data_IF_042084242961
#
_entry.id   IF_042084242961
#
_cell.length_a   1.000
_cell.length_b   1.000
_cell.length_c   1.000
_cell.angle_alpha   90.00
_cell.angle_beta   90.00
_cell.angle_gamma   90.00
#
_symmetry.space_group_name_H-M   'P 1'
#
loop_
_entity.id
_entity.type
_entity.pdbx_description
1 polymer ?
#
# COMPACT_ATOMS: atom_id res chain seq x y z
N UNK A 1 -30.85 0.36 -63.91
CA UNK A 1 -29.71 1.30 -63.71
C UNK A 1 -29.62 1.36 -62.15
N UNK A 2 -28.97 0.24 -61.53
CA UNK A 2 -28.81 0.25 -60.33
C UNK A 2 -27.81 0.01 -58.94
N UNK A 3 -26.55 0.14 -60.08
CA UNK A 3 -25.08 -0.55 -59.92
C UNK A 3 -24.18 0.57 -59.01
N UNK A 4 -24.76 1.82 -58.85
CA UNK A 4 -23.92 2.98 -58.51
C UNK A 4 -23.82 3.60 -57.22
N UNK A 5 -25.44 2.70 -56.66
CA UNK A 5 -25.67 2.64 -55.34
C UNK A 5 -24.98 2.15 -54.23
N UNK A 6 -24.78 1.02 -54.94
CA UNK A 6 -24.40 -0.37 -54.25
C UNK A 6 -22.63 -0.12 -53.96
N UNK A 7 -22.32 0.00 -54.98
CA UNK A 7 -20.57 0.67 -54.70
C UNK A 7 -20.19 1.66 -54.03
N UNK A 8 -20.85 2.13 -53.97
CA UNK A 8 -20.77 3.70 -53.19
C UNK A 8 -21.11 3.12 -51.64
N UNK A 9 -21.96 2.22 -51.23
CA UNK A 9 -22.00 1.29 -50.05
C UNK A 9 -21.25 0.49 -49.79
N UNK A 10 -20.13 0.10 -50.46
CA UNK A 10 -19.31 -1.35 -50.42
C UNK A 10 -17.94 -0.06 -50.16
N UNK A 11 -17.49 0.74 -50.66
CA UNK A 11 -16.54 1.89 -50.86
C UNK A 11 -16.46 2.44 -49.47
N UNK A 12 -17.40 2.94 -48.33
CA UNK A 12 -17.73 3.19 -47.03
C UNK A 12 -17.41 2.01 -46.27
N UNK A 13 -17.71 0.85 -46.62
CA UNK A 13 -17.42 -0.39 -45.65
C UNK A 13 -15.77 -0.66 -45.45
N UNK A 14 -15.31 -0.68 -46.85
CA UNK A 14 -14.20 -0.86 -46.82
C UNK A 14 -13.02 0.36 -46.31
N UNK A 15 -13.80 1.66 -46.77
CA UNK A 15 -12.60 2.31 -46.29
C UNK A 15 -12.91 2.59 -44.14
N UNK A 16 -13.75 2.28 -43.95
CA UNK A 16 -14.27 1.82 -42.31
C UNK A 16 -12.86 0.67 -41.94
N UNK A 17 -13.05 -0.58 -42.80
CA UNK A 17 -12.32 -1.60 -42.39
C UNK A 17 -10.64 -0.97 -42.49
N UNK A 18 -10.32 -0.16 -43.46
CA UNK A 18 -9.11 0.29 -43.40
C UNK A 18 -8.69 1.12 -42.22
N UNK A 19 -9.33 1.80 -42.31
CA UNK A 19 -9.24 2.71 -40.57
C UNK A 19 -9.48 1.93 -39.50
N UNK A 20 -10.24 1.00 -39.13
CA UNK A 20 -10.35 0.21 -37.89
C UNK A 20 -8.93 -0.48 -38.00
N UNK A 21 -8.64 -1.50 -39.00
CA UNK A 21 -7.24 -1.99 -39.21
C UNK A 21 -5.82 -0.75 -38.72
N UNK A 22 -5.93 0.59 -39.07
CA UNK A 22 -4.85 1.24 -39.09
C UNK A 22 -4.81 1.24 -37.17
N UNK A 23 -5.85 1.60 -36.84
CA UNK A 23 -6.56 1.88 -35.30
C UNK A 23 -5.80 1.01 -34.61
N UNK A 24 -6.27 -0.57 -34.91
CA UNK A 24 -5.75 -1.77 -33.84
C UNK A 24 -4.09 -1.60 -34.46
N UNK A 25 -3.78 -1.66 -35.57
CA UNK A 25 -1.89 -1.36 -35.30
C UNK A 25 -1.17 -0.37 -34.55
N UNK A 26 -2.22 1.08 -34.23
CA UNK A 26 -1.52 1.77 -33.99
C UNK A 26 -2.12 1.53 -32.20
N UNK A 27 -2.79 0.78 -31.93
CA UNK A 27 -2.73 0.53 -30.75
C UNK A 27 -2.09 -0.99 -29.92
N UNK A 28 -1.64 -1.85 -30.82
CA UNK A 28 -0.32 -2.55 -30.95
C UNK A 28 0.51 -2.41 -31.01
N UNK A 29 0.75 -1.22 -31.69
CA UNK A 29 1.93 -0.60 -31.60
C UNK A 29 2.19 0.29 -30.11
N UNK A 30 1.36 1.22 -29.66
CA UNK A 30 1.28 1.64 -28.39
C UNK A 30 1.92 0.58 -27.14
N UNK A 31 0.58 -0.61 -27.03
CA UNK A 31 0.73 -1.65 -26.24
C UNK A 31 2.03 -2.21 -26.19
N UNK A 32 2.49 -2.24 -27.55
CA UNK A 32 4.29 -2.98 -27.72
C UNK A 32 5.33 -1.50 -26.98
N UNK A 33 5.30 -0.83 -27.58
CA UNK A 33 6.05 0.42 -26.60
C UNK A 33 6.11 0.50 -25.13
N UNK A 34 4.58 0.77 -25.11
CA UNK A 34 4.64 0.39 -23.77
C UNK A 34 5.04 -0.71 -22.79
N UNK A 35 4.82 -1.95 -23.16
CA UNK A 35 5.53 -3.01 -22.90
C UNK A 35 7.20 -3.56 -22.63
N UNK A 36 7.47 -2.70 -23.60
CA UNK A 36 9.05 -2.38 -23.61
C UNK A 36 9.64 -1.30 -22.28
N UNK A 37 8.86 -0.30 -22.73
CA UNK A 37 9.36 0.45 -21.90
C UNK A 37 9.44 -0.24 -20.01
N UNK A 38 8.44 -0.62 -19.60
CA UNK A 38 7.79 -1.63 -18.38
C UNK A 38 8.91 -2.68 -17.99
N UNK A 39 8.96 -3.50 -19.08
CA UNK A 39 10.78 -4.31 -18.94
C UNK A 39 11.94 -3.72 -19.09
N UNK A 40 12.35 -2.44 -19.68
CA UNK A 40 13.84 -1.82 -19.71
C UNK A 40 13.70 -0.92 -17.85
N UNK A 41 12.15 -0.58 -17.88
CA UNK A 41 11.68 0.22 -15.96
C UNK A 41 12.04 -1.03 -14.76
N UNK A 42 11.71 -2.03 -15.04
CA UNK A 42 12.12 -3.42 -14.01
C UNK A 42 13.28 -3.79 -14.50
N UNK A 43 13.90 -3.87 -15.59
CA UNK A 43 15.31 -4.62 -15.43
C UNK A 43 16.19 -3.19 -14.79
N UNK A 44 16.21 -1.84 -15.00
CA UNK A 44 17.18 -0.86 -14.39
C UNK A 44 16.70 -1.03 -12.76
N UNK A 45 15.49 -1.02 -12.35
CA UNK A 45 15.17 -1.47 -10.87
C UNK A 45 15.61 -2.66 -10.04
N UNK A 46 15.82 -3.45 -10.71
CA UNK A 46 16.45 -4.75 -10.22
C UNK A 46 17.60 -4.87 -10.46
N UNK A 47 18.20 -4.15 -11.72
CA UNK A 47 19.70 -3.72 -11.07
C UNK A 47 19.89 -2.48 -10.18
N UNK A 48 19.61 -1.94 -9.97
CA UNK A 48 19.82 -0.57 -9.08
C UNK A 48 19.37 -1.35 -7.63
N UNK A 49 18.15 -2.67 -6.93
CA UNK A 49 18.26 -2.82 -6.26
C UNK A 49 19.19 -4.50 -5.52
N UNK A 50 19.70 -4.61 -6.68
CA UNK A 50 20.72 -5.65 -6.37
C UNK A 50 22.06 -5.14 -6.33
N UNK A 51 22.51 -3.88 -7.01
CA UNK A 51 23.65 -3.25 -7.06
C UNK A 51 24.03 -2.60 -5.63
N UNK A 52 22.94 -1.71 -5.32
CA UNK A 52 22.74 -0.83 -3.84
C UNK A 52 22.82 -1.46 -2.78
N UNK A 53 21.89 -2.63 -2.88
CA UNK A 53 21.55 -3.06 -1.35
C UNK A 53 22.42 -3.94 -0.80
N UNK A 54 22.71 -5.23 -1.80
CA UNK A 54 23.62 -6.39 -1.28
C UNK A 54 24.70 -5.75 -1.36
N UNK A 55 25.82 -4.71 -2.15
CA UNK A 55 26.98 -4.08 -2.21
C UNK A 55 27.24 -3.52 -0.38
N UNK A 56 26.14 -2.86 -0.20
CA UNK A 56 26.32 -2.26 1.26
C UNK A 56 26.34 -3.27 2.42
N UNK A 57 25.48 -3.83 2.34
CA UNK A 57 25.16 -5.21 3.42
C UNK A 57 26.39 -5.87 3.36
N UNK A 58 27.37 -6.68 2.35
CA UNK A 58 28.41 -6.97 1.73
C UNK A 58 29.57 -5.72 2.77
N UNK A 59 29.69 -5.36 2.27
CA UNK A 59 30.81 -3.78 3.34
C UNK A 59 30.49 -3.87 4.53
N UNK A 60 29.25 -3.90 4.96
CA UNK A 60 28.90 -3.71 6.41
C UNK A 60 29.71 -4.71 7.67
N UNK A 61 29.11 -5.85 6.55
CA UNK A 61 29.68 -7.22 7.37
C UNK A 61 30.90 -7.69 7.48
N UNK A 62 31.79 -7.10 6.23
CA UNK A 62 33.43 -7.39 6.25
C UNK A 62 33.71 -6.21 7.35
N UNK A 63 33.56 -4.96 7.44
CA UNK A 63 33.60 -3.98 8.57
C UNK A 63 33.62 -4.89 9.86
N UNK A 64 32.22 -5.70 9.75
CA UNK A 64 32.05 -6.17 11.53
C UNK A 64 32.74 -7.70 11.52
N UNK A 65 33.45 -7.95 10.70
CA UNK A 65 34.43 -9.22 10.83
C UNK A 65 35.69 -8.87 10.96
N UNK A 66 35.85 -7.63 10.64
CA UNK A 66 37.20 -6.84 10.83
C UNK A 66 37.55 -6.43 12.65
N UNK A 67 36.21 -5.86 12.74
CA UNK A 67 36.25 -5.65 14.04
C UNK A 67 36.32 -6.65 14.90
N UNK A 68 35.54 -7.36 14.62
CA UNK A 68 36.04 -8.91 15.52
C UNK A 68 37.37 -9.23 15.71
N UNK A 69 38.37 -9.43 14.27
CA UNK A 69 39.38 -9.71 14.73
C UNK A 69 40.64 -9.16 15.25
N UNK A 70 39.94 -7.72 15.32
CA UNK A 70 40.85 -6.74 15.83
C UNK A 70 40.33 -6.99 17.43
N UNK A 71 39.08 -7.03 17.65
CA UNK A 71 39.25 -7.29 18.83
C UNK A 71 39.39 -8.29 19.54
N UNK A 72 39.36 -9.89 18.98
CA UNK A 72 40.23 -10.92 19.23
C UNK A 72 41.18 -10.68 19.47
N UNK A 73 42.15 -10.09 18.83
CA UNK A 73 43.64 -9.80 18.68
C UNK A 73 44.44 -8.81 20.04
N UNK A 74 43.12 -8.03 20.39
CA UNK A 74 43.32 -7.02 21.48
C UNK A 74 43.23 -7.97 22.79
N UNK A 75 42.18 -8.68 22.67
CA UNK A 75 41.95 -9.58 24.23
C UNK A 75 43.16 -11.01 24.07
N UNK A 76 43.80 -11.33 22.80
CA UNK A 76 44.58 -12.30 22.84
C UNK A 76 46.41 -11.35 23.57
N UNK A 77 45.99 -10.20 23.14
CA UNK A 77 47.16 -9.30 23.83
C UNK A 77 47.59 -9.11 25.07
N UNK A 78 46.53 -8.62 25.92
CA UNK A 78 46.20 -8.48 27.00
C UNK A 78 46.27 -9.97 27.83
N UNK A 79 45.70 -11.22 27.09
CA UNK A 79 45.97 -12.37 28.10
C UNK A 79 47.71 -13.01 27.89
N UNK A 80 48.14 -12.53 26.66
CA UNK A 80 49.70 -12.38 27.28
C UNK A 80 50.72 -11.61 27.83
N UNK A 81 49.96 -10.43 27.78
CA UNK A 81 50.70 -9.11 28.81
C UNK A 81 50.79 -9.82 30.18
N UNK A 82 49.27 -10.41 30.65
CA UNK A 82 48.96 -11.25 31.78
C UNK A 82 49.62 -11.75 32.08
N UNK A 83 49.97 -13.26 31.62
CA UNK A 83 50.81 -14.00 31.12
C UNK A 83 52.17 -14.18 31.63
N UNK A 84 52.78 -12.67 30.84
CA UNK A 84 54.00 -12.90 31.18
C UNK A 84 53.85 -12.03 32.54
N UNK A 85 53.29 -11.18 32.85
CA UNK A 85 53.32 -10.50 33.96
C UNK A 85 53.35 -11.34 35.52
N UNK A 86 52.57 -12.31 34.92
CA UNK A 86 52.45 -13.55 36.32
C UNK A 86 53.51 -14.86 35.89
N UNK A 87 54.13 -14.49 34.63
CA UNK A 87 55.34 -15.83 34.32
C UNK A 87 56.55 -15.49 34.72
N UNK A 88 57.14 -15.35 36.03
CA UNK A 88 58.49 -16.00 35.78
C UNK A 88 58.63 -16.53 37.31
N UNK A 89 59.06 -17.87 37.66
CA UNK A 89 58.93 -19.30 37.91
C UNK A 89 58.62 -19.48 39.55
N UNK A 90 58.05 -19.97 39.92
CA UNK A 90 58.00 -21.29 41.11
C UNK A 90 56.85 -22.68 40.56
N UNK A 91 57.78 -23.64 40.58
CA UNK A 91 56.99 -25.38 40.56
C UNK A 91 56.02 -25.45 41.49
N UNK A 92 54.91 -26.14 41.19
CA UNK A 92 54.65 -27.10 41.46
C UNK A 92 53.67 -27.99 41.20
N UNK A 93 53.18 -28.88 40.10
CA UNK A 93 52.12 -29.80 39.88
C UNK A 93 52.20 -30.84 41.34
N UNK A 94 51.42 -32.02 40.90
CA UNK A 94 50.27 -31.60 40.59
C UNK A 94 48.56 -32.67 41.97
N UNK A 95 47.76 -32.51 40.87
CA UNK A 95 46.53 -33.89 40.83
C UNK A 95 45.55 -34.01 42.37
N UNK A 96 44.17 -33.77 41.27
CA UNK A 96 43.32 -34.93 42.10
C UNK A 96 42.33 -34.60 40.89
N UNK A 97 42.02 -35.73 39.78
CA UNK A 97 41.14 -37.06 39.90
C UNK A 97 39.63 -36.57 40.02
N UNK A 98 39.23 -36.79 38.87
CA UNK A 98 38.21 -37.34 37.71
C UNK A 98 36.81 -38.42 38.60
N UNK A 99 36.02 -37.69 37.68
CA UNK A 99 35.01 -38.39 37.67
C UNK A 99 33.99 -38.10 36.38
N UNK A 100 34.53 -38.38 35.14
CA UNK A 100 33.15 -38.35 33.79
C UNK A 100 31.55 -38.90 34.45
N UNK A 101 30.69 -38.28 33.89
CA UNK A 101 29.58 -39.33 33.64
C UNK A 101 29.38 -38.45 32.08
N UNK A 102 29.08 -39.41 31.47
CA UNK A 102 28.78 -39.68 29.51
C UNK A 102 27.63 -39.37 29.22
N UNK A 103 27.26 -38.46 28.10
CA UNK A 103 26.29 -39.39 27.24
C UNK A 103 25.95 -37.36 26.33
N UNK A 104 25.60 -37.44 25.23
CA UNK A 104 25.45 -36.86 24.09
C UNK A 104 24.62 -37.52 23.16
N UNK A 105 23.70 -36.95 22.43
CA UNK A 105 23.96 -35.83 22.00
C UNK A 105 22.82 -35.19 20.96
N UNK A 106 23.18 -33.86 20.17
CA UNK A 106 22.52 -33.45 18.99
C UNK A 106 21.05 -32.61 18.95
N UNK A 107 21.46 -31.28 18.47
CA UNK A 107 20.21 -30.64 17.40
C UNK A 107 19.43 -29.47 17.51
N UNK A 108 19.51 -28.44 17.50
CA UNK A 108 19.20 -27.15 16.61
C UNK A 108 17.78 -26.20 17.03
N UNK A 109 18.93 -25.07 16.80
CA UNK A 109 17.88 -23.85 16.19
C UNK A 109 16.33 -23.14 17.16
N UNK A 110 16.62 -22.16 17.28
CA UNK A 110 15.90 -20.89 16.87
C UNK A 110 16.66 -19.35 17.91
N UNK A 111 16.58 -18.50 17.42
CA UNK A 111 16.33 -16.85 17.80
C UNK A 111 14.71 -16.86 18.03
N UNK A 112 14.63 -15.28 18.56
CA UNK A 112 15.13 -14.23 18.85
C UNK A 112 14.78 -13.41 20.37
N UNK A 113 15.23 -12.32 20.79
CA UNK A 113 14.41 -11.02 20.60
C UNK A 113 14.91 -10.22 19.78
N UNK A 114 14.48 -9.37 18.93
CA UNK A 114 13.29 -7.68 19.70
C UNK A 114 14.26 -7.03 20.08
N UNK A 115 14.61 -5.82 19.90
CA UNK A 115 13.97 -4.65 20.25
C UNK A 115 15.04 -3.45 19.73
N UNK A 116 14.26 -2.66 18.89
CA UNK A 116 14.37 -1.12 19.27
C UNK A 116 15.46 -0.25 18.22
N UNK A 117 15.60 1.00 17.39
CA UNK A 117 15.30 2.41 17.46
C UNK A 117 15.16 3.25 16.25
N UNK A 118 14.53 3.94 16.94
CA UNK A 118 14.56 5.47 16.44
C UNK A 118 14.56 6.07 15.35
N UNK A 119 13.67 5.97 14.30
CA UNK A 119 13.91 7.87 13.94
C UNK A 119 15.01 8.61 13.59
N UNK A 120 15.08 9.07 12.00
CA UNK A 120 15.46 10.18 11.81
C UNK A 120 15.18 10.47 10.43
N UNK A 121 14.52 11.97 10.61
CA UNK A 121 13.74 12.61 9.19
C UNK A 121 15.01 12.97 8.55
N UNK A 122 14.98 12.85 7.45
CA UNK A 122 15.70 13.78 6.00
C UNK A 122 14.51 13.67 5.14
N UNK A 123 14.33 15.18 4.37
CA UNK A 123 13.52 15.38 3.64
C UNK A 123 13.39 14.94 2.43
N UNK A 124 12.43 15.28 1.49
CA UNK A 124 12.13 14.76 0.09
C UNK A 124 11.30 16.45 -0.48
N UNK A 125 12.27 17.23 -0.74
CA UNK A 125 11.70 18.30 -1.91
C UNK A 125 10.87 18.17 -2.59
N UNK A 126 9.79 18.96 -3.03
CA UNK A 126 8.50 18.97 -3.52
C UNK A 126 9.10 19.62 -5.13
N UNK A 127 8.39 18.27 -6.20
CA UNK A 127 8.56 18.60 -7.31
C UNK A 127 7.30 19.44 -7.81
N UNK A 128 7.05 20.80 -8.30
CA UNK A 128 6.14 21.69 -8.99
C UNK A 128 5.80 20.86 -10.30
N UNK A 129 4.64 20.41 -10.51
CA UNK A 129 4.11 19.99 -11.91
C UNK A 129 3.60 20.87 -11.78
N UNK A 130 4.02 22.58 -13.14
CA UNK A 130 3.42 23.57 -13.60
C UNK A 130 2.67 22.92 -14.55
N UNK A 131 1.29 22.63 -14.90
CA UNK A 131 0.51 22.42 -16.39
C UNK A 131 -0.36 23.46 -16.12
N UNK A 132 0.16 24.28 -17.28
CA UNK A 132 -0.64 25.74 -17.83
C UNK A 132 -1.52 25.00 -18.69
N UNK A 133 -2.51 25.27 -19.01
CA UNK A 133 -3.66 25.21 -19.26
C UNK A 133 -4.55 26.45 -19.83
N UNK A 134 -3.64 27.33 -20.99
CA UNK A 134 -4.42 28.49 -22.02
C UNK A 134 -5.95 27.91 -21.95
N UNK A 135 -7.08 28.49 -21.69
CA UNK A 135 -8.04 28.45 -22.54
C UNK A 135 -8.66 30.37 -22.19
N UNK A 136 -8.90 31.05 -23.95
CA UNK A 136 -9.28 32.27 -23.67
C UNK A 136 -10.97 31.80 -23.53
N UNK A 137 -11.70 33.81 -23.30
CA UNK A 137 -12.98 33.95 -22.53
C UNK A 137 -13.68 33.94 -23.56
N UNK A 138 -14.74 33.09 -22.96
CA UNK A 138 -16.32 33.40 -23.43
C UNK A 138 -17.47 33.50 -22.36
N UNK A 139 -17.82 34.38 -22.43
CA UNK A 139 -18.60 35.30 -21.54
C UNK A 139 -20.07 34.56 -21.30
N UNK A 140 -20.65 33.90 -19.86
CA UNK A 140 -22.24 34.07 -19.47
C UNK A 140 -21.98 34.25 -17.79
N UNK A 141 -22.28 35.27 -17.72
CA UNK A 141 -22.22 36.12 -16.29
C UNK A 141 -23.52 35.32 -15.54
N UNK A 142 -23.32 35.47 -14.38
CA UNK A 142 -23.86 35.07 -12.91
C UNK A 142 -25.29 35.70 -12.17
N UNK A 143 -25.56 34.04 -11.46
CA UNK A 143 -26.62 34.85 -10.85
C UNK A 143 -26.39 33.74 -9.50
N UNK A 144 -26.19 34.46 -7.67
CA UNK A 144 -26.58 34.11 -6.99
C UNK A 144 -26.44 32.66 -6.47
N UNK A 145 -25.67 32.37 -5.46
CA UNK A 145 -25.24 32.15 -3.83
C UNK A 145 -26.20 31.52 -3.13
N UNK A 146 -26.27 30.10 -3.41
CA UNK A 146 -26.24 29.50 -2.08
C UNK A 146 -25.31 29.24 -1.68
N UNK A 147 -24.89 29.46 -0.78
CA UNK A 147 -23.51 29.08 0.44
C UNK A 147 -24.59 28.08 1.44
N UNK A 148 -24.12 27.08 1.38
CA UNK A 148 -24.19 25.76 2.53
C UNK A 148 -23.89 26.19 3.06
N UNK A 149 -24.12 26.63 4.18
CA UNK A 149 -23.29 27.22 5.36
C UNK A 149 -23.04 25.57 6.27
N UNK A 150 -21.92 25.02 6.16
CA UNK A 150 -21.52 23.93 7.00
C UNK A 150 -21.73 24.37 8.69
N UNK A 151 -22.88 23.80 9.12
CA UNK A 151 -23.08 23.97 10.89
C UNK A 151 -22.22 22.76 11.24
N UNK A 152 -21.17 23.46 11.96
CA UNK A 152 -19.99 22.29 12.69
C UNK A 152 -21.06 21.74 13.76
N UNK A 153 -21.69 21.17 13.81
CA UNK A 153 -22.42 20.39 15.51
C UNK A 153 -21.07 19.53 15.76
N UNK A 154 -20.72 20.21 16.16
CA UNK A 154 -19.66 19.16 17.69
C UNK A 154 -20.39 19.12 18.68
N UNK A 155 -21.41 18.22 18.55
CA UNK A 155 -21.98 17.43 19.96
C UNK A 155 -22.61 16.78 19.43
N UNK A 156 -22.37 14.97 18.98
CA UNK A 156 -23.09 13.95 19.45
C UNK A 156 -22.41 13.02 20.00
N UNK A 157 -22.27 12.31 20.90
CA UNK A 157 -21.74 11.04 21.43
C UNK A 157 -20.70 10.40 20.62
N UNK A 158 -19.60 10.67 21.66
CA UNK A 158 -18.84 8.98 21.17
C UNK A 158 -18.85 7.90 21.35
N UNK A 159 -19.73 7.38 20.07
CA UNK A 159 -20.01 5.85 19.44
C UNK A 159 -18.41 5.77 18.99
N UNK A 160 -17.29 5.45 19.61
CA UNK A 160 -15.98 4.60 18.77
C UNK A 160 -16.77 4.05 17.64
N UNK A 161 -17.22 4.13 16.67
CA UNK A 161 -17.48 4.12 15.49
C UNK A 161 -15.37 3.75 15.40
N UNK A 162 -15.51 2.40 14.74
CA UNK A 162 -14.19 1.60 14.26
C UNK A 162 -13.66 2.47 13.08
N UNK A 163 -14.25 2.85 12.27
CA UNK A 163 -14.18 4.16 10.93
C UNK A 163 -14.07 5.34 11.19
N UNK A 164 -14.30 6.06 12.58
CA UNK A 164 -14.41 7.39 12.90
C UNK A 164 -12.84 8.30 12.41
N UNK A 165 -11.81 7.54 12.50
CA UNK A 165 -10.31 7.81 11.78
C UNK A 165 -10.23 8.36 10.08
N UNK A 166 -11.67 8.01 9.64
CA UNK A 166 -11.31 7.81 8.70
C UNK A 166 -12.07 9.86 8.11
N UNK A 167 -12.53 9.66 8.45
CA UNK A 167 -12.90 11.23 8.60
C UNK A 167 -11.88 11.90 8.12
N UNK A 168 -12.12 13.07 6.68
CA UNK A 168 -11.08 14.01 6.38
C UNK A 168 -10.87 15.24 7.28
N UNK A 169 -9.89 15.46 7.73
CA UNK A 169 -9.41 16.26 8.65
C UNK A 169 -8.37 17.13 8.67
N UNK A 170 -8.08 18.35 9.13
CA UNK A 170 -6.77 19.27 9.09
C UNK A 170 -5.77 18.60 9.45
N UNK A 171 -5.68 16.62 10.44
CA UNK A 171 -4.41 16.33 10.52
C UNK A 171 -3.72 16.06 9.55
N UNK A 172 -2.17 16.01 10.09
CA UNK A 172 -1.38 14.64 9.49
C UNK A 172 -1.76 13.18 9.86
N UNK A 173 -2.98 12.55 9.25
CA UNK A 173 -3.42 10.94 9.36
C UNK A 173 -2.59 10.59 7.89
N UNK A 174 -1.76 9.08 8.76
CA UNK A 174 -1.84 8.44 7.86
C UNK A 174 -2.34 6.94 7.11
N UNK A 175 -3.44 8.37 6.25
CA UNK A 175 -5.10 7.38 6.15
C UNK A 175 -4.47 6.20 5.54
N UNK A 176 -3.29 5.18 4.63
CA UNK A 176 -3.33 3.94 4.27
C UNK A 176 -3.33 3.32 5.66
N UNK A 177 -2.46 3.52 6.59
CA UNK A 177 -2.64 2.93 7.89
C UNK A 177 -4.53 2.66 8.84
N UNK A 178 -5.05 3.81 8.21
CA UNK A 178 -6.17 3.72 9.10
C UNK A 178 -7.11 2.87 8.05
N UNK A 179 -7.09 2.98 7.10
CA UNK A 179 -7.63 2.29 5.65
C UNK A 179 -7.40 0.67 6.49
N UNK A 180 -5.91 0.38 6.45
CA UNK A 180 -5.30 -1.18 6.34
C UNK A 180 -5.91 -1.79 8.00
N UNK A 181 -5.93 -0.58 8.86
CA UNK A 181 -6.31 -1.73 10.14
C UNK A 181 -7.96 -1.81 10.19
N UNK A 182 -8.69 -0.66 9.60
CA UNK A 182 -10.07 -0.83 9.62
C UNK A 182 -10.32 -2.06 8.47
N UNK A 183 -9.46 -2.09 7.42
CA UNK A 183 -10.07 -3.68 6.78
C UNK A 183 -9.51 -4.67 7.21
N UNK A 184 -8.56 -5.04 7.70
CA UNK A 184 -8.33 -5.89 8.92
C UNK A 184 -9.82 -6.16 9.85
N UNK A 185 -9.81 -5.11 10.53
CA UNK A 185 -11.14 -5.47 11.24
C UNK A 185 -12.85 -5.45 10.51
N UNK A 186 -12.81 -5.23 9.85
CA UNK A 186 -14.21 -5.46 8.59
C UNK A 186 -14.24 -6.77 8.04
N UNK A 187 -12.85 -7.40 7.50
CA UNK A 187 -12.72 -8.95 7.40
C UNK A 187 -12.61 -9.70 8.52
N UNK A 188 -11.75 -9.74 9.62
CA UNK A 188 -12.10 -10.11 10.80
C UNK A 188 -13.73 -9.80 11.65
N UNK A 189 -14.40 -9.22 11.16
CA UNK A 189 -15.89 -9.04 11.90
C UNK A 189 -16.73 -10.50 10.86
N UNK A 190 -17.43 -10.76 12.31
CA UNK A 190 -18.80 -11.51 11.36
C UNK A 190 -19.58 -11.32 10.22
N UNK A 191 -20.02 -12.43 9.74
CA UNK A 191 -20.65 -12.78 8.26
C UNK A 191 -21.59 -11.54 7.93
N UNK A 192 -21.06 -10.92 6.69
CA UNK A 192 -21.62 -10.08 5.85
C UNK A 192 -22.96 -10.55 5.64
N UNK A 193 -23.98 -9.84 5.71
CA UNK A 193 -25.42 -10.48 5.81
C UNK A 193 -26.60 -10.08 4.36
N UNK A 194 -26.18 -9.07 3.54
CA UNK A 194 -26.94 -8.99 2.29
C UNK A 194 -26.76 -9.82 0.97
N UNK A 195 -27.30 -9.83 0.27
CA UNK A 195 -27.61 -9.61 -1.32
C UNK A 195 -26.98 -9.31 -1.91
N UNK A 196 -26.56 -9.60 -3.12
CA UNK A 196 -26.11 -8.67 -4.63
C UNK A 196 -27.43 -7.40 -4.92
N UNK A 197 -28.82 -8.04 -4.87
CA UNK A 197 -29.90 -6.92 -4.99
C UNK A 197 -29.68 -5.86 -4.10
N UNK A 198 -29.84 -6.60 -2.99
CA UNK A 198 -30.06 -5.60 -1.68
C UNK A 198 -28.34 -4.26 -1.70
N UNK A 199 -27.42 -5.43 -2.34
CA UNK A 199 -26.14 -3.93 -2.21
C UNK A 199 -26.19 -3.23 -3.19
N UNK A 200 -26.64 -3.33 -4.45
CA UNK A 200 -26.90 -2.86 -5.49
C UNK A 200 -27.84 -1.21 -4.96
N UNK A 201 -29.05 -1.58 -4.36
CA UNK A 201 -29.80 -0.78 -3.77
C UNK A 201 -29.56 0.41 -2.92
N UNK A 202 -28.93 -0.32 -1.65
CA UNK A 202 -27.78 0.46 -0.88
C UNK A 202 -26.74 1.23 -1.51
N UNK A 203 -26.21 0.81 -2.72
CA UNK A 203 -25.33 2.14 -3.06
C UNK A 203 -25.96 2.82 -3.72
N UNK A 204 -27.14 2.93 -4.47
CA UNK A 204 -27.44 3.40 -5.20
C UNK A 204 -28.39 4.93 -3.97
N UNK A 205 -29.19 4.43 -3.11
CA UNK A 205 -29.83 4.64 -1.99
C UNK A 205 -28.39 5.93 -1.58
N UNK A 206 -27.75 5.40 -1.01
CA UNK A 206 -26.29 5.84 -0.86
C UNK A 206 -26.09 7.23 -1.34
N UNK A 207 -25.91 7.09 -2.69
CA UNK A 207 -25.17 7.89 -3.20
C UNK A 207 -26.52 8.94 -3.65
N UNK A 208 -27.67 8.69 -4.08
CA UNK A 208 -28.96 9.60 -4.29
C UNK A 208 -29.39 10.45 -3.61
N UNK A 209 -29.30 9.64 -2.35
CA UNK A 209 -30.41 9.89 -0.83
C UNK A 209 -29.75 9.93 0.20
N UNK A 210 -28.40 9.99 0.00
CA UNK A 210 -27.53 10.19 1.25
C UNK A 210 -27.54 8.51 2.41
N UNK A 211 -26.77 8.73 2.52
CA UNK A 211 -26.12 7.62 3.66
C UNK A 211 -27.38 7.51 5.05
N UNK A 212 -28.19 8.67 4.90
CA UNK A 212 -28.99 9.01 6.53
C UNK A 212 -30.80 8.21 5.82
N UNK A 213 -30.78 8.28 4.43
CA UNK A 213 -32.00 7.48 4.07
C UNK A 213 -31.81 6.14 4.10
N UNK A 214 -30.57 5.33 4.41
CA UNK A 214 -30.15 4.25 4.28
C UNK A 214 -30.19 3.76 5.44
N UNK A 215 -30.26 4.17 6.73
CA UNK A 215 -30.06 4.24 7.95
C UNK A 215 -31.89 3.44 8.65
N UNK A 216 -32.64 4.52 7.85
CA UNK A 216 -33.98 4.32 8.49
C UNK A 216 -35.01 2.90 7.65
N UNK A 217 -34.09 2.00 7.26
CA UNK A 217 -34.69 0.99 6.33
C UNK A 217 -34.04 -0.05 7.37
N UNK A 218 -32.89 -0.44 7.77
CA UNK A 218 -32.12 -1.62 8.32
C UNK A 218 -30.91 -1.01 8.48
N UNK A 219 -30.31 -1.58 10.00
CA UNK A 219 -29.26 -1.52 10.50
C UNK A 219 -27.96 -2.18 9.71
N UNK A 220 -27.31 -1.24 8.86
CA UNK A 220 -26.06 -1.36 8.06
C UNK A 220 -25.33 -2.90 8.84
N UNK A 221 -24.72 -3.90 8.11
CA UNK A 221 -23.52 -4.74 8.66
C UNK A 221 -22.36 -4.22 8.61
N UNK A 222 -21.02 -5.06 9.16
CA UNK A 222 -19.66 -3.83 9.19
C UNK A 222 -19.25 -3.94 8.18
N UNK A 223 -19.25 -4.48 6.46
CA UNK A 223 -18.68 -4.42 5.61
C UNK A 223 -19.34 -2.32 5.07
N UNK A 224 -20.26 -2.48 5.46
CA UNK A 224 -21.27 -1.14 4.86
C UNK A 224 -21.15 0.12 5.70
N UNK A 225 -20.80 -0.70 6.99
CA UNK A 225 -20.43 0.71 7.78
C UNK A 225 -19.04 1.06 7.63
N UNK A 226 -18.56 0.88 6.77
CA UNK A 226 -16.82 0.83 6.71
C UNK A 226 -16.88 1.45 5.74
N UNK A 227 -17.56 1.10 4.15
CA UNK A 227 -18.07 1.70 2.92
C UNK A 227 -18.46 3.09 3.44
N UNK A 228 -19.55 3.04 4.07
CA UNK A 228 -20.01 4.25 4.36
C UNK A 228 -18.76 5.49 5.05
N UNK A 229 -17.98 5.03 5.82
CA UNK A 229 -17.02 5.77 6.17
C UNK A 229 -15.93 6.24 5.42
N UNK A 230 -15.18 5.44 4.38
CA UNK A 230 -14.52 5.62 3.41
C UNK A 230 -15.69 6.96 2.69
N UNK A 231 -16.70 6.73 1.86
CA UNK A 231 -17.25 7.63 1.06
C UNK A 231 -17.71 8.94 1.89
N UNK A 232 -17.97 9.12 2.82
CA UNK A 232 -17.90 10.11 3.52
C UNK A 232 -16.81 10.87 4.14
N UNK A 233 -15.61 9.99 4.25
CA UNK A 233 -14.52 10.73 4.72
C UNK A 233 -13.11 10.77 3.57
N UNK A 234 -12.82 10.33 2.75
CA UNK A 234 -11.69 10.11 1.93
C UNK A 234 -12.50 10.55 0.02
N UNK A 235 -13.79 9.89 -0.28
CA UNK A 235 -14.25 10.33 -1.42
C UNK A 235 -15.43 10.74 -1.62
N UNK A 236 -15.42 11.81 -0.30
CA UNK A 236 -16.74 12.90 -0.39
C UNK A 236 -16.64 13.62 -1.70
N UNK A 237 -15.69 14.25 -2.00
CA UNK A 237 -15.20 15.36 -3.25
C UNK A 237 -14.82 14.38 -4.32
N UNK A 238 -14.73 13.24 -4.51
CA UNK A 238 -15.30 12.41 -6.18
C UNK A 238 -17.24 12.91 -6.80
N UNK A 239 -17.16 12.36 -7.79
CA UNK A 239 -18.49 12.31 -8.65
C UNK A 239 -19.05 11.11 -8.12
N UNK A 240 -20.51 11.32 -8.19
CA UNK A 240 -21.65 10.60 -7.74
C UNK A 240 -21.38 8.72 -8.74
N UNK A 241 -21.09 8.90 -10.16
CA UNK A 241 -20.55 7.48 -10.58
C UNK A 241 -19.18 7.37 -9.82
N UNK A 242 -18.58 7.62 -9.84
CA UNK A 242 -17.29 7.72 -8.89
C UNK A 242 -17.37 6.83 -7.85
N UNK A 243 -18.04 7.67 -7.26
CA UNK A 243 -18.63 7.07 -5.77
C UNK A 243 -19.16 5.89 -5.85
N UNK A 244 -20.26 5.59 -6.14
CA UNK A 244 -21.04 4.17 -6.77
C UNK A 244 -20.02 3.28 -7.44
N UNK A 245 -19.23 3.60 -8.34
CA UNK A 245 -18.35 2.56 -8.94
C UNK A 245 -17.37 1.96 -7.64
N UNK A 246 -16.63 2.77 -6.66
CA UNK A 246 -15.98 2.18 -5.82
C UNK A 246 -16.50 1.64 -5.31
N UNK A 247 -17.83 2.27 -3.93
CA UNK A 247 -18.61 1.28 -3.31
C UNK A 247 -19.13 -0.37 -3.42
N UNK A 248 -19.55 -0.27 -5.44
CA UNK A 248 -19.66 -1.72 -5.83
C UNK A 248 -18.48 -2.61 -5.90
N UNK A 249 -17.31 -1.88 -6.26
CA UNK A 249 -15.95 -2.56 -6.31
C UNK A 249 -15.74 -3.09 -4.67
N UNK A 250 -15.76 -2.22 -3.85
CA UNK A 250 -15.19 -2.40 -2.80
C UNK A 250 -15.86 -3.48 -1.97
N UNK A 251 -17.29 -3.41 -2.19
CA UNK A 251 -18.46 -4.56 -1.87
C UNK A 251 -18.32 -5.72 -2.14
N UNK A 252 -17.83 -6.21 -3.59
CA UNK A 252 -17.78 -7.12 -3.85
C UNK A 252 -16.11 -8.00 -3.56
N UNK A 253 -15.19 -6.82 -3.55
CA UNK A 253 -14.00 -7.76 -3.00
C UNK A 253 -14.58 -7.95 -1.50
N UNK A 254 -14.88 -7.52 -0.70
CA UNK A 254 -15.07 -7.82 0.57
C UNK A 254 -15.89 -9.04 1.05
N UNK A 255 -16.81 -9.52 -0.37
CA UNK A 255 -17.37 -10.37 -0.33
C UNK A 255 -17.02 -12.02 -0.62
N UNK A 256 -16.08 -11.56 -2.01
CA UNK A 256 -15.19 -12.49 -2.60
C UNK A 256 -13.65 -12.94 -1.24
N UNK A 257 -13.29 -12.09 -0.96
CA UNK A 257 -12.13 -12.30 -0.10
C UNK A 257 -12.77 -13.00 1.71
N UNK A 258 -13.77 -13.32 1.62
CA UNK A 258 -14.19 -14.70 2.89
C UNK A 258 -15.00 -15.89 2.50
N UNK A 259 -14.63 -16.41 1.07
CA UNK A 259 -15.34 -17.44 0.37
C UNK A 259 -13.89 -18.44 0.02
N UNK A 260 -12.67 -18.08 0.76
CA UNK A 260 -11.82 -18.83 0.65
C UNK A 260 -11.23 -19.23 2.53
#
# INVERSE_FOLDING_TARGET
MSTSGNQRATAKVDRKRITDRRAQRNHRERVKAYISHLETTVEELTEASQKGSEQSLVQKLQEKQLEIEQLKRAIRQANEVLHTALGTPSSRSPAIVETVHKDSPEIQNSWPPVASKDESAEGLNNRKIQMESTFEPGDISPSTSRGSQFLNDNRLTSFHSPYGTLACGDGQVNYFQVVNESLVHVLSAGALTTSADDDDDLAIRAILHGWDAVKQDKPLDHGWNFLRALDQGLFHRAGAVERLAILRLMRSMLMVGRNK
#
